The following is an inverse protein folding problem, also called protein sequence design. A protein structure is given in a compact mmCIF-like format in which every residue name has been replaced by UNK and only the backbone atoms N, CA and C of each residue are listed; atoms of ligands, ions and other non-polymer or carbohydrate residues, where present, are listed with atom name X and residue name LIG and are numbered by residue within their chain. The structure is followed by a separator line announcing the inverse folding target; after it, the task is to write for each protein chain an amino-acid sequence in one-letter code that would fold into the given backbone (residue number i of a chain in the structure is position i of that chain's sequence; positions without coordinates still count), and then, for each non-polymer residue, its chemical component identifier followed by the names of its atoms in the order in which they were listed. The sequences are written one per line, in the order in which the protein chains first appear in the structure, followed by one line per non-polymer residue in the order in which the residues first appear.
data_IF_216384888061
#
_entry.id   IF_216384888061
#
_cell.length_a   1.000
_cell.length_b   1.000
_cell.length_c   1.000
_cell.angle_alpha   90.00
_cell.angle_beta   90.00
_cell.angle_gamma   90.00
#
_symmetry.space_group_name_H-M   'P 1'
#
loop_
_entity.id
_entity.type
_entity.pdbx_description
1 polymer ?
#
# COMPACT_ATOMS: atom_id res chain seq x y z
N UNK A 1 14.32 8.53 12.81
CA UNK A 1 14.29 8.41 11.73
C UNK A 1 15.38 7.68 11.23
N UNK A 2 16.18 5.80 11.69
CA UNK A 2 16.94 5.61 11.04
C UNK A 2 17.10 4.96 9.80
N UNK A 3 18.51 6.09 8.40
CA UNK A 3 18.32 5.77 7.54
C UNK A 3 18.63 3.87 7.64
N UNK A 4 18.03 3.53 6.72
CA UNK A 4 18.48 2.04 6.00
C UNK A 4 20.22 2.22 6.14
N UNK A 5 21.21 1.73 6.69
CA UNK A 5 22.40 0.55 6.77
C UNK A 5 22.71 0.98 5.74
N UNK A 6 23.70 1.53 5.15
CA UNK A 6 24.23 1.30 3.90
C UNK A 6 24.89 -0.40 3.15
N UNK A 7 24.85 -1.18 4.11
CA UNK A 7 25.34 -2.36 3.68
C UNK A 7 23.70 -3.02 3.59
N UNK A 8 22.82 -2.56 4.37
CA UNK A 8 21.54 -3.01 3.74
C UNK A 8 20.67 -2.64 2.41
N UNK A 9 21.07 -1.52 2.02
CA UNK A 9 20.95 -0.64 0.67
C UNK A 9 21.72 -1.50 -0.18
N UNK A 10 23.05 -1.71 -0.21
CA UNK A 10 23.76 -2.62 -1.11
C UNK A 10 23.71 -3.72 -1.07
N UNK A 11 23.17 -4.55 0.16
CA UNK A 11 22.52 -6.10 -0.28
C UNK A 11 21.29 -5.75 -0.71
N UNK A 12 20.38 -5.01 -0.94
CA UNK A 12 18.70 -5.10 -1.56
C UNK A 12 19.44 -4.85 -3.29
N UNK A 13 19.92 -3.93 -3.29
CA UNK A 13 20.82 -3.46 -4.66
C UNK A 13 21.36 -4.64 -5.01
N UNK A 14 21.99 -5.52 -4.46
CA UNK A 14 23.03 -6.60 -5.49
C UNK A 14 21.41 -7.95 -5.40
N UNK A 15 20.51 -8.13 -4.46
CA UNK A 15 19.11 -8.70 -4.57
C UNK A 15 18.54 -8.36 -6.04
N UNK A 16 17.98 -7.56 -5.58
CA UNK A 16 17.12 -6.80 -7.06
C UNK A 16 17.97 -6.93 -7.84
N UNK A 17 19.56 -6.92 -8.36
CA UNK A 17 20.26 -7.26 -9.56
C UNK A 17 20.20 -8.51 -10.09
N UNK A 18 20.23 -9.50 -8.89
CA UNK A 18 20.11 -10.90 -9.37
C UNK A 18 18.96 -11.25 -9.68
N UNK A 19 17.59 -10.60 -9.53
CA UNK A 19 16.40 -10.80 -9.82
C UNK A 19 16.49 -10.50 -11.17
N UNK A 20 16.83 -9.15 -11.63
CA UNK A 20 16.63 -8.70 -12.77
C UNK A 20 17.89 -9.83 -13.84
N UNK A 21 18.81 -10.48 -13.39
CA UNK A 21 19.35 -11.28 -14.34
C UNK A 21 19.16 -12.36 -14.16
N UNK A 22 18.23 -12.91 -13.94
CA UNK A 22 17.47 -14.77 -13.25
C UNK A 22 18.52 -15.65 -13.24
N UNK A 23 19.44 -14.98 -12.17
CA UNK A 23 20.76 -16.10 -11.70
C UNK A 23 19.54 -17.53 -10.89
N UNK A 24 20.08 -18.55 -11.04
CA UNK A 24 19.66 -19.84 -11.42
C UNK A 24 17.94 -19.84 -9.89
N UNK A 25 18.01 -19.41 -8.85
CA UNK A 25 17.39 -19.62 -7.90
C UNK A 25 16.38 -18.71 -7.81
N UNK A 26 15.25 -18.66 -8.19
CA UNK A 26 14.05 -18.04 -8.53
C UNK A 26 14.00 -16.96 -7.54
N UNK A 27 12.66 -15.78 -7.85
CA UNK A 27 12.18 -14.35 -7.31
C UNK A 27 12.29 -14.47 -5.60
N UNK A 28 11.35 -15.68 -5.23
CA UNK A 28 11.11 -16.21 -3.99
C UNK A 28 12.57 -16.06 -2.95
N UNK A 29 14.11 -16.53 -3.33
CA UNK A 29 15.02 -16.65 -3.13
C UNK A 29 15.28 -14.97 -2.73
N UNK A 30 15.73 -13.97 -4.01
CA UNK A 30 15.74 -12.99 -3.33
C UNK A 30 14.89 -11.90 -2.71
N UNK A 31 13.99 -12.05 -2.82
CA UNK A 31 12.68 -11.48 -2.05
C UNK A 31 12.69 -12.11 -0.19
N UNK A 32 13.30 -13.53 -0.46
CA UNK A 32 13.90 -14.24 0.78
C UNK A 32 14.93 -12.86 1.59
N UNK A 33 15.68 -13.14 0.51
CA UNK A 33 17.11 -12.35 1.24
C UNK A 33 17.08 -10.86 1.69
N UNK A 34 16.06 -9.97 0.68
CA UNK A 34 15.39 -8.66 1.05
C UNK A 34 14.63 -8.26 1.86
N UNK A 35 13.98 -9.74 2.50
CA UNK A 35 13.42 -9.71 3.40
C UNK A 35 13.80 -9.81 4.78
N UNK A 36 14.98 -10.74 4.40
CA UNK A 36 16.23 -11.03 6.06
C UNK A 36 16.62 -9.98 6.09
N UNK A 37 17.11 -9.28 5.19
CA UNK A 37 18.19 -7.87 5.57
C UNK A 37 17.09 -6.94 6.11
N UNK A 38 15.95 -6.70 5.91
CA UNK A 38 14.82 -5.80 6.02
C UNK A 38 14.16 -5.91 7.79
N UNK A 39 14.62 -7.88 7.86
CA UNK A 39 13.20 -7.65 9.12
C UNK A 39 13.83 -8.83 9.99
N UNK A 40 14.99 -9.37 9.37
CA UNK A 40 15.94 -10.64 10.19
C UNK A 40 16.51 -10.16 11.40
N UNK A 41 16.30 -9.28 12.23
CA UNK A 41 16.88 -8.32 13.50
C UNK A 41 15.34 -9.02 14.45
N UNK A 42 14.27 -8.53 13.77
CA UNK A 42 12.91 -9.10 14.61
C UNK A 42 12.74 -10.59 14.59
N UNK A 43 13.35 -11.08 14.61
CA UNK A 43 13.18 -12.68 13.88
C UNK A 43 13.09 -12.92 15.68
N UNK A 44 14.36 -12.69 16.50
CA UNK A 44 14.12 -13.14 17.92
C UNK A 44 13.39 -12.81 18.97
N UNK A 45 12.09 -11.89 18.88
CA UNK A 45 11.38 -11.55 19.56
C UNK A 45 9.80 -11.59 18.58
N UNK A 46 9.83 -12.13 17.42
CA UNK A 46 8.14 -11.89 17.08
C UNK A 46 7.36 -12.71 17.69
N UNK A 47 6.03 -11.94 18.09
CA UNK A 47 4.72 -13.08 18.43
C UNK A 47 4.58 -13.39 17.12
N UNK A 48 4.01 -14.99 17.17
CA UNK A 48 3.53 -16.27 15.79
C UNK A 48 2.57 -15.01 14.74
N UNK A 49 1.60 -14.38 15.46
CA UNK A 49 1.02 -13.36 14.37
C UNK A 49 1.33 -12.48 13.23
N UNK A 50 2.51 -11.58 14.07
CA UNK A 50 3.65 -11.05 13.54
C UNK A 50 4.17 -11.88 12.09
N UNK A 51 4.86 -13.15 12.86
CA UNK A 51 5.97 -14.01 11.61
C UNK A 51 4.21 -14.30 10.83
N UNK A 52 3.35 -15.06 10.75
CA UNK A 52 2.44 -15.03 10.24
C UNK A 52 1.91 -14.11 9.01
N UNK A 53 2.17 -12.37 9.56
CA UNK A 53 1.69 -11.44 9.15
C UNK A 53 2.85 -10.96 7.90
N UNK A 54 4.05 -11.12 8.51
CA UNK A 54 5.41 -11.31 7.25
C UNK A 54 5.16 -12.19 6.14
N UNK A 55 5.08 -13.45 6.66
CA UNK A 55 5.11 -14.40 5.53
C UNK A 55 3.76 -14.16 4.52
N UNK A 56 2.54 -13.49 5.09
CA UNK A 56 1.47 -13.47 4.15
C UNK A 56 1.94 -12.37 3.37
N UNK A 57 2.99 -10.90 3.61
CA UNK A 57 3.61 -10.49 2.81
C UNK A 57 4.42 -10.70 2.04
N UNK A 58 5.06 -11.62 2.17
CA UNK A 58 6.15 -12.22 1.53
C UNK A 58 5.13 -12.73 0.10
N UNK A 59 4.59 -13.62 0.41
CA UNK A 59 4.07 -14.43 -0.58
C UNK A 59 2.81 -13.04 -1.67
N UNK A 60 2.27 -12.37 -1.18
CA UNK A 60 1.63 -11.68 -1.77
C UNK A 60 2.62 -10.74 -2.46
N UNK A 61 3.42 -10.45 -2.44
CA UNK A 61 5.06 -9.42 -3.12
C UNK A 61 5.39 -10.70 -3.86
N UNK A 62 5.59 -11.74 -3.78
CA UNK A 62 6.23 -13.13 -5.04
C UNK A 62 4.91 -13.12 -5.69
N UNK A 63 3.67 -13.47 -5.19
CA UNK A 63 2.67 -13.80 -6.23
C UNK A 63 2.49 -12.60 -7.62
N UNK A 64 2.39 -11.38 -6.65
CA UNK A 64 2.63 -10.12 -7.89
C UNK A 64 3.81 -10.04 -9.11
N UNK A 65 4.90 -10.49 -7.78
CA UNK A 65 5.71 -10.68 -8.80
C UNK A 65 6.27 -11.52 -10.12
N UNK A 66 5.49 -12.83 -9.71
CA UNK A 66 4.99 -13.97 -10.74
C UNK A 66 4.16 -13.64 -11.71
N UNK A 67 3.20 -12.67 -11.52
CA UNK A 67 2.56 -12.13 -12.55
C UNK A 67 3.16 -11.00 -13.75
N UNK A 68 4.41 -10.95 -13.58
CA UNK A 68 5.27 -10.07 -14.34
C UNK A 68 5.93 -10.93 -15.57
N UNK A 69 5.76 -10.64 -16.53
CA UNK A 69 6.73 -11.64 -17.66
C UNK A 69 8.12 -11.34 -17.33
N UNK A 70 8.59 -12.24 -17.83
CA UNK A 70 9.82 -12.33 -18.07
C UNK A 70 10.52 -11.37 -18.60
N UNK A 71 10.07 -10.94 -19.88
CA UNK A 71 10.62 -9.95 -20.58
C UNK A 71 10.57 -8.55 -19.92
N UNK A 72 9.70 -7.97 -18.89
CA UNK A 72 8.99 -7.36 -18.61
C UNK A 72 9.27 -6.81 -17.07
N UNK A 73 10.61 -7.45 -16.76
CA UNK A 73 10.93 -7.27 -15.40
C UNK A 73 11.88 -5.97 -15.70
N UNK A 74 11.89 -5.20 -14.72
CA UNK A 74 12.50 -3.92 -14.30
C UNK A 74 14.16 -4.45 -13.87
N UNK A 75 15.06 -4.32 -14.80
CA UNK A 75 16.21 -4.34 -14.62
C UNK A 75 17.31 -3.78 -13.58
N UNK A 76 16.55 -2.59 -13.34
CA UNK A 76 17.03 -1.11 -12.39
C UNK A 76 15.80 -0.65 -11.83
N UNK A 77 15.60 -1.07 -10.58
CA UNK A 77 14.37 -0.85 -10.28
C UNK A 77 14.80 0.46 -9.30
N UNK A 78 14.35 1.16 -8.85
CA UNK A 78 14.17 2.82 -8.20
C UNK A 78 14.55 2.02 -6.21
N UNK A 79 15.70 2.01 -6.13
CA UNK A 79 15.89 1.85 -4.62
C UNK A 79 15.11 2.87 -3.33
N UNK A 80 15.19 3.83 -4.36
CA UNK A 80 14.47 4.69 -3.31
C UNK A 80 12.98 5.20 -2.98
N UNK A 81 12.19 4.02 -3.96
CA UNK A 81 11.02 3.81 -3.23
C UNK A 81 10.60 2.26 -2.77
N UNK A 82 11.47 1.30 -3.46
CA UNK A 82 11.15 -0.26 -2.66
C UNK A 82 12.01 0.13 -1.10
N UNK A 83 12.87 0.33 -1.44
CA UNK A 83 13.29 0.69 0.33
C UNK A 83 12.42 0.81 1.50
N UNK A 84 11.91 2.67 1.33
CA UNK A 84 11.15 3.03 2.37
C UNK A 84 9.92 2.24 2.16
N UNK A 85 9.22 1.96 1.12
CA UNK A 85 7.90 0.76 1.29
C UNK A 85 8.66 -0.30 1.63
N UNK A 86 9.23 -0.94 2.08
CA UNK A 86 9.64 -2.12 2.88
C UNK A 86 10.29 -1.61 4.28
N UNK A 87 10.83 -0.67 4.17
CA UNK A 87 10.73 -0.03 5.82
C UNK A 87 9.30 0.00 6.09
N UNK A 88 8.26 0.92 5.46
CA UNK A 88 7.31 1.23 6.13
C UNK A 88 6.07 -0.14 6.46
N UNK A 89 5.99 -1.00 5.79
CA UNK A 89 5.51 -2.29 5.48
C UNK A 89 5.33 -2.74 6.81
N UNK A 90 6.87 -2.77 8.30
CA UNK A 90 7.11 -3.18 8.71
C UNK A 90 6.13 -2.31 9.82
N UNK A 91 6.01 -1.24 10.16
CA UNK A 91 4.89 -0.64 10.98
C UNK A 91 3.44 -1.14 10.51
N UNK A 92 3.17 -1.48 9.52
CA UNK A 92 1.52 -2.09 8.96
C UNK A 92 1.36 -3.10 8.86
N UNK A 93 2.58 -3.86 8.97
CA UNK A 93 2.60 -5.69 9.04
C UNK A 93 1.02 -6.10 9.51
N UNK A 94 0.50 -5.78 10.20
CA UNK A 94 -0.87 -6.06 11.07
C UNK A 94 -2.50 -6.04 9.94
N UNK A 95 -1.69 -4.61 8.91
CA UNK A 95 -2.94 -4.36 8.08
C UNK A 95 -2.67 -5.01 7.10
N UNK A 96 -3.74 -5.81 6.65
CA UNK A 96 -4.03 -6.45 5.20
C UNK A 96 -3.67 -5.47 4.15
N UNK A 97 -5.30 -4.88 3.86
CA UNK A 97 -4.66 -3.54 3.40
C UNK A 97 -3.60 -2.88 2.58
N UNK A 98 -2.77 -2.46 4.14
CA UNK A 98 -1.52 -1.67 3.80
C UNK A 98 -0.38 -2.91 3.38
N UNK A 99 -0.74 -4.06 3.82
CA UNK A 99 0.03 -5.35 3.20
C UNK A 99 -0.29 -5.19 1.73
N UNK A 100 -1.08 -5.06 1.33
CA UNK A 100 -1.42 -5.48 -0.17
C UNK A 100 -1.30 -4.16 -1.18
N UNK A 101 -1.20 -3.20 -0.54
CA UNK A 101 -0.97 -1.42 -1.19
C UNK A 101 0.63 -1.83 -1.19
N UNK A 102 1.48 -1.87 -0.45
CA UNK A 102 2.65 -2.10 -0.68
C UNK A 102 3.44 -3.53 -1.36
N UNK A 103 2.93 -4.34 -1.63
CA UNK A 103 3.08 -5.22 -2.04
C UNK A 103 3.08 -5.18 -3.89
N UNK A 104 1.76 -4.14 -3.86
CA UNK A 104 1.68 -3.79 -5.39
C UNK A 104 2.47 -2.94 -5.44
N UNK A 105 3.17 -1.55 -4.95
CA UNK A 105 3.50 -0.65 -5.19
C UNK A 105 5.42 -1.42 -5.80
N UNK A 106 5.53 -1.97 -5.02
CA UNK A 106 7.13 -2.64 -4.70
C UNK A 106 6.95 -3.56 -6.51
N UNK A 107 5.60 -4.49 -6.48
CA UNK A 107 5.57 -5.42 -7.97
C UNK A 107 5.27 -3.95 -8.83
N UNK A 108 5.06 -3.15 -8.84
CA UNK A 108 4.57 -1.96 -9.95
C UNK A 108 6.00 -1.61 -10.70
N UNK A 109 6.65 -1.20 -9.29
CA UNK A 109 8.27 -0.78 -9.14
C UNK A 109 9.10 -1.68 -10.14
N UNK A 110 8.82 -2.82 -9.80
CA UNK A 110 9.41 -4.17 -10.79
C UNK A 110 9.12 -4.43 -12.15
N UNK A 111 8.20 -3.78 -12.76
CA UNK A 111 7.74 -3.89 -13.49
C UNK A 111 7.98 -2.59 -14.72
N UNK A 112 8.62 -2.75 -15.87
CA UNK A 112 8.34 -1.77 -17.07
C UNK A 112 7.75 -1.52 -17.79
N UNK A 113 6.79 -1.68 -17.53
CA UNK A 113 5.05 -1.37 -18.12
C UNK A 113 4.83 -0.37 -16.97
N UNK A 114 5.15 -0.59 -15.51
CA UNK A 114 4.13 0.19 -14.37
C UNK A 114 5.16 1.25 -14.10
N UNK A 115 6.12 1.26 -13.68
CA UNK A 115 7.35 1.65 -12.94
C UNK A 115 7.59 3.45 -13.47
N UNK A 116 6.87 3.38 -14.31
CA UNK A 116 6.88 4.88 -14.43
C UNK A 116 5.73 5.94 -14.29
N UNK A 117 4.87 4.94 -13.48
CA UNK A 117 3.32 5.69 -12.77
C UNK A 117 3.48 5.67 -11.11
N UNK A 118 4.91 4.99 -10.99
CA UNK A 118 5.22 4.56 -9.56
C UNK A 118 5.74 6.20 -9.12
N UNK A 119 4.83 6.93 -7.86
CA UNK A 119 5.48 7.82 -7.13
C UNK A 119 5.86 7.33 -6.10
N UNK A 120 7.59 8.22 -5.77
CA UNK A 120 7.66 7.74 -3.71
C UNK A 120 6.71 8.39 -3.09
N UNK A 121 5.60 9.24 -3.24
CA UNK A 121 5.32 9.79 -3.09
C UNK A 121 4.08 8.81 -1.84
N UNK A 122 4.11 7.64 -2.90
CA UNK A 122 2.64 6.57 -2.38
C UNK A 122 3.27 5.84 -0.95
N UNK A 123 4.34 5.96 -0.64
CA UNK A 123 4.76 5.18 0.45
C UNK A 123 3.85 6.03 1.52
N UNK A 124 4.29 7.54 1.72
CA UNK A 124 3.92 8.45 1.98
C UNK A 124 2.31 8.31 2.13
N UNK A 125 1.00 8.45 1.41
CA UNK A 125 0.62 8.50 1.17
C UNK A 125 -0.41 6.89 1.94
N UNK A 126 -0.18 5.85 1.34
CA UNK A 126 -0.41 4.40 2.00
C UNK A 126 0.07 4.69 2.94
N UNK A 127 0.84 5.37 4.24
CA UNK A 127 1.02 5.10 5.53
C UNK A 127 0.03 6.15 6.38
N UNK A 128 -0.99 7.23 5.71
CA UNK A 128 -1.59 8.04 5.74
C UNK A 128 -3.06 7.07 5.67
N UNK A 129 -3.05 6.65 5.30
CA UNK A 129 -4.40 6.06 4.86
C UNK A 129 -5.14 4.64 5.88
N UNK A 130 -6.11 4.87 6.05
CA UNK A 130 -6.81 4.42 7.23
C UNK A 130 -7.77 2.90 6.80
N UNK A 131 -7.86 1.83 7.11
CA UNK A 131 -8.36 0.74 6.64
C UNK A 131 -9.68 1.16 5.64
N UNK A 132 -10.35 2.40 6.21
CA UNK A 132 -11.64 2.45 5.40
C UNK A 132 -11.29 3.30 3.84
N UNK A 133 -10.34 4.30 3.90
CA UNK A 133 -9.58 4.98 2.88
C UNK A 133 -9.18 3.83 1.86
N UNK A 134 -8.52 3.03 2.64
CA UNK A 134 -8.36 1.77 1.11
C UNK A 134 -9.22 0.95 0.73
N UNK A 135 -10.65 0.80 1.45
CA UNK A 135 -11.80 0.19 0.86
C UNK A 135 -12.58 1.28 -0.37
N UNK A 136 -12.62 2.05 0.71
CA UNK A 136 -13.05 3.24 -0.33
C UNK A 136 -12.14 3.68 -1.91
N UNK A 137 -11.08 3.47 -1.77
CA UNK A 137 -10.15 3.52 -3.43
C UNK A 137 -10.45 2.52 -4.09
N UNK A 138 -10.64 1.26 -3.35
CA UNK A 138 -10.84 -0.12 -4.33
C UNK A 138 -12.51 0.46 -5.14
N UNK A 139 -13.26 1.11 -4.38
CA UNK A 139 -14.95 1.24 -4.62
C UNK A 139 -15.04 1.86 -5.48
N UNK A 140 -14.91 3.15 -5.45
CA UNK A 140 -14.54 4.21 -6.25
C UNK A 140 -14.87 4.37 -8.09
N UNK A 141 -13.29 3.91 -8.03
CA UNK A 141 -13.57 3.27 -9.49
C UNK A 141 -14.59 2.47 -10.26
N UNK A 142 -15.14 1.92 -9.50
CA UNK A 142 -16.16 0.54 -9.66
C UNK A 142 -17.45 1.48 -9.83
N UNK A 143 -17.84 2.60 -9.17
CA UNK A 143 -18.99 2.95 -8.68
C UNK A 143 -19.13 4.19 -9.81
N UNK A 144 -20.86 4.39 -10.07
CA UNK A 144 -21.24 5.50 -10.71
C UNK A 144 -20.89 7.03 -9.85
N UNK A 145 -21.50 7.89 -10.13
CA UNK A 145 -21.50 9.27 -9.46
C UNK A 145 -21.48 8.76 -8.12
N UNK A 146 -20.74 9.61 -7.19
CA UNK A 146 -21.29 9.56 -5.95
C UNK A 146 -22.26 10.94 -5.21
N UNK A 147 -23.45 10.20 -4.27
CA UNK A 147 -24.26 11.10 -4.02
C UNK A 147 -23.45 11.72 -2.57
N UNK A 148 -23.61 13.18 -2.78
CA UNK A 148 -23.20 14.03 -1.25
C UNK A 148 -24.75 14.65 -0.96
N UNK A 149 -25.03 14.00 0.73
CA UNK A 149 -26.22 15.15 1.20
C UNK A 149 -25.40 15.80 2.16
N UNK A 150 -26.61 17.04 2.19
CA UNK A 150 -26.08 17.88 3.05
C UNK A 150 -27.37 18.27 4.03
N UNK A 151 -26.95 18.00 5.72
CA UNK A 151 -28.70 18.20 6.66
C UNK A 151 -28.61 19.53 6.91
N UNK A 152 -30.15 19.73 6.22
CA UNK A 152 -30.03 21.42 7.14
C UNK A 152 -31.71 21.32 7.77
N UNK A 153 -31.22 22.49 8.76
CA UNK A 153 -33.00 22.43 9.68
C UNK A 153 -33.58 23.80 8.88
N UNK A 154 -34.66 23.26 8.89
CA UNK A 154 -35.47 24.55 8.65
C UNK A 154 -36.12 25.10 9.96
N UNK A 155 -35.86 26.55 10.01
CA UNK A 155 -36.15 27.75 10.69
C UNK A 155 -37.09 28.41 10.16
N UNK A 156 -38.75 27.92 9.76
CA UNK A 156 -39.11 29.07 9.24
C UNK A 156 -39.17 28.97 7.53
N UNK A 157 -38.59 29.93 6.99
CA UNK A 157 -38.53 30.39 5.52
C UNK A 157 -36.95 29.76 5.25
N UNK A 158 -35.80 29.86 6.36
CA UNK A 158 -34.33 29.46 6.44
C UNK A 158 -34.09 28.47 6.75
N UNK A 159 -33.02 28.02 5.90
CA UNK A 159 -32.23 26.87 6.42
C UNK A 159 -30.91 26.82 6.78
N UNK A 160 -30.55 26.36 7.90
CA UNK A 160 -29.50 26.16 8.25
C UNK A 160 -29.05 25.03 8.24
N UNK A 161 -27.37 24.69 8.16
CA UNK A 161 -27.25 23.74 7.26
C UNK A 161 -26.58 22.78 8.83
N UNK A 162 -27.15 21.41 8.87
CA UNK A 162 -27.03 21.14 10.11
C UNK A 162 -25.97 20.50 10.37
N UNK A 163 -24.60 20.55 11.13
CA UNK A 163 -23.73 19.60 11.61
C UNK A 163 -22.28 20.05 10.57
N UNK A 164 -21.06 19.31 10.95
CA UNK A 164 -19.81 19.60 10.12
C UNK A 164 -19.30 18.95 9.19
N UNK A 165 -20.00 17.54 9.21
CA UNK A 165 -19.85 16.13 8.45
C UNK A 165 -20.86 16.33 6.62
N UNK A 166 -20.50 16.09 5.94
CA UNK A 166 -20.71 15.84 4.86
C UNK A 166 -21.57 14.30 4.90
N UNK A 167 -22.85 13.88 4.24
CA UNK A 167 -22.75 12.49 4.28
C UNK A 167 -22.59 12.24 2.88
N UNK A 168 -21.95 11.18 2.47
CA UNK A 168 -21.50 10.56 1.09
C UNK A 168 -21.83 9.01 1.04
N UNK A 169 -22.96 9.14 0.44
CA UNK A 169 -23.50 7.80 -0.23
C UNK A 169 -22.63 7.34 -1.27
N UNK A 170 -22.16 5.87 -1.24
CA UNK A 170 -21.34 5.41 -2.03
C UNK A 170 -22.09 3.81 -2.71
N UNK A 171 -22.85 3.58 -3.88
CA UNK A 171 -23.22 2.52 -4.25
C UNK A 171 -22.24 1.40 -3.92
N UNK A 172 -22.88 0.27 -3.38
CA UNK A 172 -22.07 -0.83 -3.25
C UNK A 172 -21.34 -0.92 -1.82
N UNK A 173 -21.36 -0.07 -1.46
CA UNK A 173 -20.88 0.09 0.40
C UNK A 173 -22.09 -0.51 0.94
N UNK A 174 -22.44 -1.54 1.67
CA UNK A 174 -23.66 -1.71 2.23
C UNK A 174 -23.05 -1.27 3.81
N UNK A 175 -22.64 -0.87 4.21
CA UNK A 175 -22.05 -0.51 5.63
C UNK A 175 -22.53 0.81 5.57
N UNK A 176 -23.49 1.05 6.71
CA UNK A 176 -24.34 2.40 7.12
C UNK A 176 -23.64 3.17 7.54
N UNK A 177 -22.07 3.56 7.23
CA UNK A 177 -21.46 4.52 8.08
C UNK A 177 -20.79 5.96 6.98
N UNK A 178 -22.16 6.21 6.51
CA UNK A 178 -21.94 7.69 5.87
C UNK A 178 -20.76 8.65 6.10
N UNK A 179 -21.19 8.74 7.97
CA UNK A 179 -20.31 10.12 8.36
C UNK A 179 -18.73 9.15 8.33
N UNK A 180 -18.50 8.02 8.48
CA UNK A 180 -16.99 7.57 7.91
C UNK A 180 -16.59 7.57 6.60
N UNK A 181 -17.32 7.47 5.55
CA UNK A 181 -17.32 8.06 4.43
C UNK A 181 -16.93 9.07 4.03
N UNK A 182 -17.30 10.16 4.26
CA UNK A 182 -16.99 11.48 4.35
C UNK A 182 -16.05 12.10 5.00
N UNK A 183 -15.49 11.61 6.16
CA UNK A 183 -14.09 11.04 6.51
C UNK A 183 -13.00 10.85 5.75
N UNK A 184 -13.06 9.51 5.24
CA UNK A 184 -12.55 8.88 4.26
C UNK A 184 -12.49 9.78 2.91
N UNK A 185 -13.19 10.30 2.03
CA UNK A 185 -13.41 10.80 0.98
C UNK A 185 -12.59 11.88 1.22
N UNK A 186 -12.63 12.94 2.49
CA UNK A 186 -12.15 14.21 2.52
C UNK A 186 -10.68 13.37 2.79
N UNK A 187 -10.32 12.65 3.46
CA UNK A 187 -8.86 12.48 4.00
C UNK A 187 -8.12 11.90 2.23
N UNK A 188 -8.87 11.42 1.32
CA UNK A 188 -8.38 10.40 0.17
C UNK A 188 -8.28 11.89 -0.85
N UNK A 189 -9.23 12.81 -0.51
CA UNK A 189 -8.84 14.32 -1.26
C UNK A 189 -7.54 15.21 -0.79
N UNK A 190 -7.23 14.79 0.22
CA UNK A 190 -6.19 16.00 0.94
C UNK A 190 -4.74 15.12 0.46
N UNK A 191 -4.60 13.97 0.33
CA UNK A 191 -3.61 12.82 -0.11
C UNK A 191 -3.23 13.28 -1.43
#
# INVERSE_FOLDING_TARGET
MKVLDPIAISAITAALTTLATKGAEGPSHTLGLIWKLTFGHWDAQMESVIEKNCQKYADAIDKKFAEIPDDKINPEPDISIIGPALEASKYYINREDAREMFATLIAAELNIEEKDKVHHAFVDIIKQMSSNDAKLLKVIPQTGPLAEFRLYIKGGTQYTRLGTADIIYIPGLIEDNFTNNAISINNLARL
#
